data_IF_828090711892
#
_entry.id   IF_828090711892
#
_cell.length_a   1.000
_cell.length_b   1.000
_cell.length_c   1.000
_cell.angle_alpha   90.00
_cell.angle_beta   90.00
_cell.angle_gamma   90.00
#
_symmetry.space_group_name_H-M   'P 1'
#
loop_
_entity.id
_entity.type
_entity.pdbx_description
1 polymer ?
#
# COMPACT_ATOMS: atom_id res chain seq x y z
N UNK A 1 -44.65 -9.67 -14.22
CA UNK A 1 -43.02 -9.61 -14.68
C UNK A 1 -42.58 -8.07 -14.58
N UNK A 2 -43.98 -7.34 -14.56
CA UNK A 2 -42.98 -5.58 -14.33
C UNK A 2 -43.12 -5.16 -12.96
N UNK A 3 -43.65 -6.14 -11.58
CA UNK A 3 -43.11 -6.21 -10.36
C UNK A 3 -41.42 -6.27 -10.45
N UNK A 4 -41.06 -7.77 -11.07
CA UNK A 4 -40.03 -8.43 -11.03
C UNK A 4 -39.11 -7.42 -11.72
N UNK A 5 -39.28 -6.98 -12.72
CA UNK A 5 -38.31 -6.21 -13.14
C UNK A 5 -37.70 -5.21 -12.12
N UNK A 6 -38.87 -4.15 -11.50
CA UNK A 6 -38.99 -3.40 -10.04
C UNK A 6 -38.24 -3.90 -9.57
N UNK A 7 -38.15 -4.85 -9.05
CA UNK A 7 -36.91 -5.59 -7.90
C UNK A 7 -35.93 -5.49 -8.24
N UNK A 8 -35.65 -6.18 -9.46
CA UNK A 8 -34.21 -6.48 -9.96
C UNK A 8 -33.59 -4.93 -9.95
N UNK A 9 -34.04 -4.18 -10.67
CA UNK A 9 -33.82 -3.20 -11.19
C UNK A 9 -33.50 -2.22 -9.57
N UNK A 10 -34.57 -2.11 -8.74
CA UNK A 10 -34.15 -1.58 -7.12
C UNK A 10 -32.93 -2.41 -6.24
N UNK A 11 -32.62 -3.58 -6.91
CA UNK A 11 -31.66 -4.46 -6.32
C UNK A 11 -30.33 -4.06 -6.80
N UNK A 12 -30.32 -3.84 -8.01
CA UNK A 12 -29.08 -3.06 -8.95
C UNK A 12 -28.73 -1.90 -8.26
N UNK A 13 -29.38 -1.37 -8.42
CA UNK A 13 -29.31 0.08 -8.06
C UNK A 13 -28.61 0.09 -6.43
N UNK A 14 -29.32 -0.72 -5.58
CA UNK A 14 -28.76 -0.51 -4.20
C UNK A 14 -27.26 -1.08 -4.33
N UNK A 15 -27.55 -2.18 -5.45
CA UNK A 15 -25.57 -2.91 -5.32
C UNK A 15 -24.98 -2.16 -5.47
N UNK A 16 -25.03 -0.83 -6.64
CA UNK A 16 -24.35 0.57 -7.13
C UNK A 16 -23.95 1.20 -6.13
N UNK A 17 -25.16 1.58 -5.23
CA UNK A 17 -25.29 2.94 -3.73
C UNK A 17 -23.83 1.65 -3.12
N UNK A 18 -24.32 0.39 -2.57
CA UNK A 18 -22.91 0.01 -1.48
C UNK A 18 -21.92 -0.46 -1.80
N UNK A 19 -21.45 -0.42 -3.43
CA UNK A 19 -20.02 -0.82 -3.83
C UNK A 19 -19.14 0.36 -3.56
N UNK A 20 -20.24 1.79 -3.86
CA UNK A 20 -19.09 3.29 -3.44
C UNK A 20 -18.66 3.77 -2.01
N UNK A 21 -19.24 3.29 -1.15
CA UNK A 21 -19.12 4.02 0.10
C UNK A 21 -18.44 2.80 1.41
N UNK A 22 -17.93 2.15 0.94
CA UNK A 22 -17.21 0.87 2.23
C UNK A 22 -15.89 0.35 2.20
N UNK A 23 -14.68 1.39 1.18
CA UNK A 23 -13.58 1.28 0.65
C UNK A 23 -12.93 1.64 2.45
N UNK A 24 -12.18 0.94 3.00
CA UNK A 24 -11.09 1.35 3.80
C UNK A 24 -10.24 1.51 3.43
N UNK A 25 -10.19 2.90 3.15
CA UNK A 25 -8.66 3.64 2.14
C UNK A 25 -7.63 2.73 2.72
N UNK A 26 -6.63 2.17 2.21
CA UNK A 26 -5.28 2.78 2.83
C UNK A 26 -4.72 3.44 1.97
N UNK A 27 -3.60 3.81 2.26
CA UNK A 27 -2.58 4.96 1.51
C UNK A 27 -0.94 3.98 1.99
N UNK A 28 0.16 3.63 0.64
CA UNK A 28 0.95 3.14 0.73
C UNK A 28 2.33 4.49 0.44
N UNK A 29 2.85 4.45 0.94
CA UNK A 29 4.56 5.39 1.85
C UNK A 29 5.77 4.70 1.72
N UNK A 30 6.55 5.14 0.14
CA UNK A 30 7.79 4.72 0.40
C UNK A 30 8.43 6.15 0.47
N UNK A 31 9.37 5.88 1.61
CA UNK A 31 10.35 7.21 1.97
C UNK A 31 11.26 6.60 0.98
N UNK A 32 12.58 7.51 0.42
CA UNK A 32 13.97 7.05 0.49
C UNK A 32 14.75 7.89 2.02
N UNK A 33 15.87 6.93 2.20
CA UNK A 33 16.50 7.29 3.51
C UNK A 33 17.89 6.49 3.24
N UNK A 34 18.67 6.16 1.45
CA UNK A 34 19.53 5.97 1.37
C UNK A 34 20.48 6.81 1.61
N UNK A 35 20.28 7.93 1.85
CA UNK A 35 21.54 9.11 2.02
C UNK A 35 22.07 9.56 1.03
N UNK A 36 23.36 10.68 0.74
CA UNK A 36 24.56 10.91 -0.52
C UNK A 36 23.44 11.51 -1.54
N UNK A 37 22.54 11.97 -1.20
CA UNK A 37 21.55 12.14 -2.65
C UNK A 37 21.69 10.82 -3.56
N UNK A 38 21.45 9.81 -3.15
CA UNK A 38 21.21 8.74 -4.02
C UNK A 38 19.99 8.23 -3.90
N UNK A 39 19.45 8.85 -5.44
CA UNK A 39 17.87 8.48 -5.55
C UNK A 39 17.74 6.73 -6.16
N UNK A 40 16.81 7.13 -5.18
CA UNK A 40 15.79 4.82 -5.58
C UNK A 40 14.74 4.91 -6.66
N UNK A 41 15.12 4.08 -7.87
CA UNK A 41 14.06 3.83 -8.73
C UNK A 41 13.08 2.66 -8.39
N UNK A 42 11.98 2.88 -8.01
CA UNK A 42 10.90 2.10 -7.53
C UNK A 42 9.60 1.82 -8.52
N UNK A 43 9.48 0.59 -8.49
CA UNK A 43 8.25 0.76 -9.84
C UNK A 43 7.87 -0.31 -8.84
N UNK A 44 6.33 0.13 -8.53
CA UNK A 44 5.17 -0.82 -7.74
C UNK A 44 3.81 -1.16 -8.39
N UNK A 45 3.18 -2.15 -8.32
CA UNK A 45 2.44 -2.63 -9.31
C UNK A 45 0.96 -3.36 -8.49
N UNK A 46 -0.09 -3.57 -8.75
CA UNK A 46 -0.93 -4.75 -8.16
C UNK A 46 -1.18 -5.61 -9.65
N UNK A 47 -2.28 -6.89 -9.18
CA UNK A 47 -2.42 -7.49 -10.26
C UNK A 47 -3.61 -6.98 -11.26
N UNK A 48 -4.24 -6.16 -11.09
CA UNK A 48 -4.56 -5.16 -11.75
C UNK A 48 -4.30 -3.26 -12.19
N UNK A 49 -3.51 -3.27 -11.60
CA UNK A 49 -3.22 -1.59 -11.46
C UNK A 49 -1.41 -1.26 -11.04
N UNK A 50 -0.94 -0.78 -12.47
CA UNK A 50 0.54 -0.51 -12.07
C UNK A 50 0.49 0.97 -11.95
N UNK A 51 1.04 1.19 -10.59
CA UNK A 51 1.62 2.42 -10.53
C UNK A 51 2.13 2.99 -11.08
N UNK A 52 3.30 2.42 -11.81
CA UNK A 52 4.17 2.73 -12.49
C UNK A 52 5.64 2.81 -12.01
N UNK A 53 6.90 3.32 -12.68
CA UNK A 53 8.32 3.66 -12.19
C UNK A 53 8.04 5.33 -11.57
N UNK A 54 8.81 5.37 -10.35
CA UNK A 54 9.16 6.64 -9.83
C UNK A 54 10.50 6.65 -9.47
N UNK A 55 11.37 7.80 -9.42
CA UNK A 55 11.81 8.34 -8.93
C UNK A 55 12.10 9.27 -7.76
N UNK A 56 12.65 8.45 -6.94
CA UNK A 56 12.68 9.08 -5.22
C UNK A 56 13.86 9.40 -4.92
N UNK A 57 14.13 10.65 -4.57
CA UNK A 57 15.27 11.31 -4.72
C UNK A 57 15.29 11.16 -2.28
N UNK A 58 16.66 11.20 -2.57
CA UNK A 58 17.32 11.19 -0.94
C UNK A 58 16.29 12.42 -0.17
N UNK A 59 15.61 12.05 0.63
CA UNK A 59 14.77 12.19 1.62
C UNK A 59 13.29 12.45 1.09
N UNK A 60 13.27 12.11 -0.02
CA UNK A 60 11.92 12.62 -0.71
C UNK A 60 10.61 10.72 -0.10
N UNK A 61 9.86 11.24 -0.65
CA UNK A 61 8.54 10.18 -0.21
C UNK A 61 7.53 10.22 -1.54
N UNK A 62 7.31 9.02 -2.06
CA UNK A 62 6.34 8.84 -2.78
C UNK A 62 5.53 7.82 -2.30
N UNK A 63 3.87 7.71 -2.60
CA UNK A 63 2.98 7.04 -2.51
C UNK A 63 1.69 7.25 -3.39
N UNK A 64 0.72 6.33 -2.87
CA UNK A 64 -0.87 6.06 -3.78
C UNK A 64 -1.33 5.69 -2.71
N UNK A 65 -2.90 6.06 -2.81
CA UNK A 65 -4.49 5.18 -2.25
C UNK A 65 -4.73 4.30 -2.91
N UNK A 66 -5.53 3.84 -2.04
CA UNK A 66 -5.63 2.80 -2.75
C UNK A 66 -7.32 2.33 -1.56
N UNK A 67 -8.45 1.39 -2.21
CA UNK A 67 -9.55 0.46 -1.44
C UNK A 67 -9.24 -0.72 -1.67
N UNK A 68 -9.41 -1.31 -0.31
CA UNK A 68 -9.30 -3.19 -0.32
C UNK A 68 -10.41 -3.27 -0.79
N UNK A 69 -10.28 -4.23 -1.92
CA UNK A 69 -11.29 -5.20 -2.13
C UNK A 69 -12.14 -5.89 -1.24
N UNK A 70 -13.52 -5.92 -1.63
CA UNK A 70 -14.06 -6.39 -1.01
C UNK A 70 -13.89 -8.33 -0.41
N UNK A 71 -13.64 -8.86 -1.49
CA UNK A 71 -12.91 -10.22 -0.81
C UNK A 71 -11.76 -10.42 -0.10
N UNK A 72 -10.83 -9.22 -0.05
CA UNK A 72 -9.63 -9.16 1.11
C UNK A 72 -8.69 -9.65 0.17
N UNK A 73 -8.39 -9.81 -0.84
CA UNK A 73 -7.04 -10.43 -1.82
C UNK A 73 -6.32 -9.25 -2.55
N UNK A 74 -6.64 -8.12 -1.76
CA UNK A 74 -5.46 -6.65 -2.80
C UNK A 74 -4.46 -6.83 -2.53
N UNK A 75 -3.53 -6.82 -3.26
CA UNK A 75 -1.93 -6.84 -3.05
C UNK A 75 -1.52 -5.73 -3.98
N UNK A 76 -0.43 -4.92 -3.63
CA UNK A 76 0.50 -4.36 -4.05
C UNK A 76 2.22 -4.76 -3.51
N UNK A 77 2.63 -5.06 -4.79
CA UNK A 77 4.77 -4.99 -4.83
C UNK A 77 5.20 -4.53 -5.25
N UNK A 78 6.14 -3.86 -5.13
CA UNK A 78 7.51 -2.92 -5.63
C UNK A 78 8.55 -3.68 -6.00
N UNK A 79 9.39 -2.97 -6.56
CA UNK A 79 11.03 -3.60 -6.86
C UNK A 79 11.50 -2.34 -6.78
N UNK A 80 12.60 -2.57 -5.96
CA UNK A 80 13.32 -0.91 -5.75
C UNK A 80 14.70 -1.19 -6.32
N UNK A 81 15.65 -0.54 -6.95
CA UNK A 81 16.89 -0.20 -6.92
C UNK A 81 17.31 1.11 -6.99
N UNK A 82 18.88 1.09 -6.40
CA UNK A 82 19.58 2.08 -6.62
C UNK A 82 20.99 1.85 -6.47
N UNK A 83 21.75 3.26 -7.43
CA UNK A 83 22.95 2.60 -7.37
C UNK A 83 23.69 1.78 -8.85
N UNK A 84 22.29 1.33 -9.81
CA UNK A 84 22.41 0.59 -10.73
C UNK A 84 23.19 -0.67 -10.16
N UNK A 85 22.46 -0.97 -9.12
CA UNK A 85 22.79 -2.26 -8.34
C UNK A 85 21.47 -3.50 -8.39
N UNK A 86 21.49 -4.32 -7.76
CA UNK A 86 20.08 -5.57 -7.74
C UNK A 86 18.44 -5.01 -7.16
N UNK A 87 17.81 -5.30 -8.05
CA UNK A 87 16.28 -5.03 -8.12
C UNK A 87 15.86 -5.44 -6.44
N UNK A 88 15.12 -4.93 -5.87
CA UNK A 88 14.76 -5.89 -4.78
C UNK A 88 13.67 -5.62 -4.34
N UNK A 89 12.64 -7.00 -4.04
CA UNK A 89 11.10 -7.45 -3.95
C UNK A 89 10.26 -6.86 -2.77
N UNK A 90 9.95 -6.64 -2.65
CA UNK A 90 9.08 -6.43 -1.48
C UNK A 90 7.25 -5.89 -1.71
N UNK A 91 6.42 -6.89 -0.87
CA UNK A 91 5.11 -6.38 -1.18
C UNK A 91 4.36 -5.44 -0.24
N UNK A 92 4.62 -4.15 -0.47
CA UNK A 92 3.96 -2.82 -0.33
C UNK A 92 2.80 -3.06 0.45
N UNK A 93 2.20 -3.54 0.12
CA UNK A 93 1.06 -3.88 0.99
C UNK A 93 0.27 -5.16 0.66
N UNK A 94 -0.05 -6.26 1.68
CA UNK A 94 -1.05 -7.76 1.26
C UNK A 94 -2.09 -7.35 2.20
N UNK A 95 -3.44 -7.49 1.57
CA UNK A 95 -4.78 -7.97 2.23
C UNK A 95 -4.70 -8.93 3.97
N UNK A 96 -4.12 -9.98 3.03
CA UNK A 96 -4.18 -10.85 4.69
C UNK A 96 -2.88 -10.54 5.74
N UNK A 97 -2.02 -9.85 5.45
CA UNK A 97 -0.91 -9.59 6.39
C UNK A 97 -1.33 -8.10 7.20
N UNK A 98 -1.96 -7.16 6.33
CA UNK A 98 -1.85 -5.52 6.69
C UNK A 98 -2.96 -5.41 6.74
N UNK A 99 -4.65 -6.06 6.54
CA UNK A 99 -5.55 -5.66 6.78
C UNK A 99 -5.33 -4.73 8.66
N UNK A 100 -5.29 -5.25 9.12
CA UNK A 100 -4.86 -4.73 10.72
C UNK A 100 -3.38 -4.48 11.02
N UNK A 101 -2.44 -4.49 10.12
CA UNK A 101 -1.19 -4.12 10.61
C UNK A 101 -0.98 -2.37 10.23
N UNK A 102 -1.05 -1.84 8.90
CA UNK A 102 -1.84 -1.09 8.61
C UNK A 102 -3.44 -0.41 8.75
N UNK A 103 -3.16 0.32 9.92
CA UNK A 103 -4.96 0.89 10.06
C UNK A 103 -5.73 1.85 8.61
N UNK A 104 -4.42 3.19 8.55
CA UNK A 104 -4.64 3.49 6.88
C UNK A 104 -3.45 3.58 6.34
N UNK A 105 -2.55 3.76 6.92
CA UNK A 105 -1.07 4.09 6.44
C UNK A 105 -0.43 3.41 6.97
N UNK A 106 0.19 2.49 5.27
CA UNK A 106 1.51 1.71 5.20
C UNK A 106 3.10 1.95 4.67
N UNK A 107 3.65 2.16 5.90
CA UNK A 107 4.58 3.23 5.07
C UNK A 107 5.96 2.09 5.29
N UNK A 108 6.68 2.84 4.55
CA UNK A 108 7.83 1.79 4.06
C UNK A 108 9.34 3.04 3.78
N UNK A 109 10.48 2.61 4.33
CA UNK A 109 11.59 3.23 4.32
C UNK A 109 12.69 2.19 3.61
N UNK A 110 13.29 3.05 2.87
CA UNK A 110 14.35 1.85 1.93
C UNK A 110 15.66 2.76 2.49
N UNK A 111 16.51 1.68 2.67
CA UNK A 111 17.81 2.43 3.37
C UNK A 111 18.80 1.04 2.72
N UNK A 112 20.18 1.31 2.58
CA UNK A 112 21.03 0.90 1.97
C UNK A 112 21.71 -0.55 2.78
N UNK A 113 20.68 -1.47 3.50
CA UNK A 113 20.89 -2.91 4.13
C UNK A 113 20.34 -4.03 2.83
N UNK A 114 19.89 -2.98 2.07
CA UNK A 114 18.88 -4.08 0.85
C UNK A 114 17.64 -4.22 1.85
N UNK A 115 17.10 -3.94 2.98
CA UNK A 115 16.23 -4.04 3.56
C UNK A 115 15.50 -3.18 3.29
N UNK A 116 13.80 -2.83 2.85
CA UNK A 116 12.81 -2.17 3.12
C UNK A 116 12.12 -2.43 4.45
N UNK A 117 12.21 -1.49 4.73
CA UNK A 117 11.60 -1.48 6.47
C UNK A 117 10.35 -1.33 6.49
N UNK A 118 9.33 -1.65 6.88
CA UNK A 118 7.62 -1.58 6.97
C UNK A 118 7.89 -0.90 8.31
N UNK A 119 7.53 0.63 8.20
CA UNK A 119 7.02 1.69 9.71
C UNK A 119 6.35 0.96 10.40
N UNK A 120 5.48 0.72 9.98
CA UNK A 120 3.95 -0.24 11.13
C UNK A 120 4.52 -1.13 11.85
N UNK A 121 5.85 -1.99 11.40
CA UNK A 121 6.28 -2.94 12.15
C UNK A 121 7.05 -2.07 13.14
N UNK A 122 7.80 -1.06 13.04
CA UNK A 122 9.14 -0.20 13.90
C UNK A 122 7.88 0.36 14.76
N UNK A 123 6.79 1.05 14.76
CA UNK A 123 5.36 1.80 15.32
C UNK A 123 5.26 0.86 16.56
N UNK A 124 4.98 -0.35 16.11
CA UNK A 124 4.56 -1.94 17.35
C UNK A 124 5.55 -1.78 18.31
N UNK A 125 6.75 -2.21 17.83
CA UNK A 125 7.79 -2.24 18.53
C UNK A 125 7.99 -0.95 19.51
N UNK A 126 7.96 -0.38 18.74
CA UNK A 126 8.36 1.50 19.90
C UNK A 126 7.50 1.81 20.48
N UNK A 127 5.90 1.63 20.37
CA UNK A 127 4.81 1.75 21.43
C UNK A 127 5.30 0.72 22.76
N UNK A 128 6.10 -0.77 22.34
CA UNK A 128 6.16 -1.54 23.47
C UNK A 128 7.32 -1.09 23.96
N UNK A 129 8.14 0.12 23.92
CA UNK A 129 9.33 0.63 24.38
C UNK A 129 9.28 2.29 24.97
N UNK A 130 7.77 2.55 25.09
CA UNK A 130 7.36 4.06 25.70
C UNK A 130 6.57 3.45 27.46
N UNK A 131 6.74 2.36 27.27
CA UNK A 131 5.74 1.83 29.04
C UNK A 131 6.71 1.65 29.72
N UNK A 132 8.43 1.20 29.44
CA UNK A 132 9.30 0.33 30.33
C UNK A 132 10.44 1.60 30.56
N UNK A 133 10.42 2.79 30.67
CA UNK A 133 11.29 3.37 31.94
C UNK A 133 10.15 4.60 32.76
#
# INVERSE_FOLDING_TARGET
>A
MRTLAYVCFAFMLCMDLCTTSLGFGKNVRIMNRLGHGTVANVHCMSREDDIGYRLVADGDEFGWSFNVNAIGTTLFYCDVQWDMGTWFHFDAYSASRDASRCSSECRWMIQRDGKSMSWCDKYRNSSNTKEAS
#
